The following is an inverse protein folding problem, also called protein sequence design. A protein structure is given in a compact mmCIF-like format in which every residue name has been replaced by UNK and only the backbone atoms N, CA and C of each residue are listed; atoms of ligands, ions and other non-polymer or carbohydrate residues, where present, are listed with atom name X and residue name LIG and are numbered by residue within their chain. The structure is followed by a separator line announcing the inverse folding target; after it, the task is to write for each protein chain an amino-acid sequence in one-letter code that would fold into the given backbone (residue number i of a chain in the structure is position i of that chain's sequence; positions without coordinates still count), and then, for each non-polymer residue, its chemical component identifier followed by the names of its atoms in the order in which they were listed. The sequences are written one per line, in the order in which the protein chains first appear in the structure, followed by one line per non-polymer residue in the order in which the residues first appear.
data_IF_913353733294
#
_entry.id   IF_913353733294
#
_cell.length_a   1.000
_cell.length_b   1.000
_cell.length_c   1.000
_cell.angle_alpha   90.00
_cell.angle_beta   90.00
_cell.angle_gamma   90.00
#
_symmetry.space_group_name_H-M   'P 1'
#
loop_
_entity.id
_entity.type
_entity.pdbx_description
1 polymer ?
#
# COMPACT_ATOMS: atom_id res chain seq x y z
N UNK A 1 14.81 -17.69 -0.01
CA UNK A 1 13.77 -16.37 0.23
C UNK A 1 13.62 -15.54 0.66
N UNK A 2 13.02 -16.32 2.04
CA UNK A 2 12.50 -15.23 3.39
C UNK A 2 13.72 -14.05 3.27
N UNK A 3 14.77 -14.40 3.98
CA UNK A 3 16.18 -13.37 4.14
C UNK A 3 16.02 -11.96 2.90
N UNK A 4 15.62 -12.49 2.06
CA UNK A 4 15.58 -11.44 0.72
C UNK A 4 14.74 -10.58 1.11
N UNK A 5 13.41 -11.29 1.27
CA UNK A 5 12.26 -10.23 1.50
C UNK A 5 12.45 -9.67 2.65
N UNK A 6 12.61 -10.21 4.18
CA UNK A 6 13.22 -9.05 5.30
C UNK A 6 13.75 -8.01 4.98
N UNK A 7 15.26 -8.28 4.23
CA UNK A 7 16.06 -7.42 3.09
C UNK A 7 15.46 -6.09 3.07
N UNK A 8 14.33 -6.45 1.85
CA UNK A 8 13.50 -5.48 1.27
C UNK A 8 12.66 -4.94 1.80
N UNK A 9 11.87 -5.43 2.82
CA UNK A 9 11.25 -4.87 3.96
C UNK A 9 11.84 -3.84 4.80
N UNK A 10 13.30 -3.87 5.06
CA UNK A 10 13.97 -3.11 5.80
C UNK A 10 13.85 -2.20 5.37
N UNK A 11 14.51 -2.28 3.79
CA UNK A 11 14.88 -1.16 2.85
C UNK A 11 13.37 -0.51 2.54
N UNK A 12 12.69 -0.73 2.41
CA UNK A 12 11.11 -0.27 2.42
C UNK A 12 10.80 0.95 3.27
N UNK A 13 11.06 0.11 4.83
CA UNK A 13 10.58 0.78 5.58
C UNK A 13 11.57 1.96 6.14
N UNK A 14 12.47 1.76 5.65
CA UNK A 14 13.97 2.62 5.79
C UNK A 14 13.42 3.87 4.80
N UNK A 15 13.38 3.81 4.05
CA UNK A 15 12.99 4.58 2.63
C UNK A 15 11.64 5.94 3.15
N UNK A 16 10.41 4.77 3.63
CA UNK A 16 9.41 5.71 4.13
C UNK A 16 9.16 6.27 5.22
N UNK A 17 10.00 5.64 6.79
CA UNK A 17 10.66 6.61 7.61
C UNK A 17 11.34 7.87 7.43
N UNK A 18 12.62 8.05 6.42
CA UNK A 18 12.77 8.58 6.03
C UNK A 18 12.70 10.11 4.97
N UNK A 19 11.64 9.26 4.32
CA UNK A 19 10.99 10.67 4.10
C UNK A 19 9.91 10.95 4.96
N UNK A 20 9.15 10.32 5.89
CA UNK A 20 8.35 10.77 7.06
C UNK A 20 9.32 11.86 7.87
N UNK A 21 10.42 11.88 8.19
CA UNK A 21 11.47 12.32 9.22
C UNK A 21 11.73 13.40 8.50
N UNK A 22 12.36 13.72 6.58
CA UNK A 22 12.44 14.39 5.73
C UNK A 22 11.25 16.00 5.53
N UNK A 23 10.03 15.21 6.00
CA UNK A 23 8.78 15.99 5.79
C UNK A 23 8.66 17.14 6.81
N UNK A 24 8.77 16.36 8.53
CA UNK A 24 8.95 16.85 9.45
C UNK A 24 10.04 18.11 9.82
N UNK A 25 11.48 17.57 8.73
CA UNK A 25 12.86 18.40 8.69
C UNK A 25 12.38 19.44 7.95
N UNK A 26 12.36 19.50 6.79
CA UNK A 26 11.62 20.60 5.76
C UNK A 26 10.35 21.54 6.28
N UNK A 27 9.54 20.90 6.68
CA UNK A 27 8.38 22.15 7.36
C UNK A 27 9.16 23.18 8.36
N UNK A 28 9.94 22.35 9.50
CA UNK A 28 10.20 22.66 10.45
C UNK A 28 10.97 23.79 10.49
N UNK A 29 12.26 23.63 9.08
CA UNK A 29 12.88 24.99 8.61
C UNK A 29 12.34 25.81 7.93
N UNK A 30 11.14 25.22 7.41
CA UNK A 30 10.45 26.54 6.67
C UNK A 30 10.01 27.48 7.60
N UNK A 31 9.53 26.70 8.72
CA UNK A 31 8.71 27.58 9.79
C UNK A 31 9.56 28.33 10.73
N UNK A 32 10.80 28.07 10.53
CA UNK A 32 12.16 28.88 11.17
C UNK A 32 12.03 27.97 12.35
N UNK A 33 11.93 26.95 12.69
CA UNK A 33 12.00 25.87 13.99
C UNK A 33 13.63 25.79 14.06
N UNK A 34 14.09 25.71 15.18
CA UNK A 34 15.55 25.15 15.64
C UNK A 34 15.36 23.80 15.60
N UNK A 35 16.17 23.36 14.79
CA UNK A 35 16.18 21.75 14.51
C UNK A 35 17.77 21.33 15.13
N UNK A 36 17.74 20.71 15.80
CA UNK A 36 19.19 19.56 16.79
C UNK A 36 19.88 18.73 16.24
N UNK A 37 19.05 18.08 15.53
CA UNK A 37 19.53 16.83 15.15
C UNK A 37 18.70 16.05 13.97
N UNK A 38 18.89 15.63 12.93
CA UNK A 38 18.21 15.00 11.90
C UNK A 38 18.99 13.72 12.12
N UNK A 39 18.69 12.57 12.28
CA UNK A 39 19.00 11.08 12.81
C UNK A 39 18.33 10.34 11.62
N UNK A 40 19.56 9.33 11.05
CA UNK A 40 18.88 8.04 10.01
C UNK A 40 19.28 7.18 11.45
N UNK A 41 18.55 6.29 11.49
CA UNK A 41 18.16 5.33 12.52
C UNK A 41 18.62 5.75 13.71
N UNK A 42 18.64 4.35 15.19
CA UNK A 42 18.80 4.41 15.94
C UNK A 42 19.56 3.85 16.75
N UNK A 43 20.22 4.35 18.25
CA UNK A 43 20.93 3.55 19.02
C UNK A 43 22.08 4.40 19.38
N UNK A 44 23.67 3.40 19.05
CA UNK A 44 24.73 4.44 18.98
C UNK A 44 25.51 5.01 17.77
N UNK A 45 25.89 6.09 17.68
CA UNK A 45 26.54 7.02 16.53
C UNK A 45 27.01 5.84 15.60
N UNK A 46 27.05 5.85 14.98
CA UNK A 46 28.32 5.02 13.98
C UNK A 46 29.85 6.59 13.50
N UNK A 47 28.65 7.28 12.76
CA UNK A 47 29.20 8.67 11.66
C UNK A 47 28.18 9.75 12.24
N UNK A 48 28.66 11.06 11.99
CA UNK A 48 27.66 12.50 11.72
C UNK A 48 28.56 13.55 10.90
N UNK A 49 27.95 14.36 10.95
CA UNK A 49 28.27 15.78 10.54
C UNK A 49 27.44 16.64 10.90
N UNK A 50 28.06 18.13 11.62
CA UNK A 50 27.40 19.30 11.71
C UNK A 50 27.20 20.36 10.33
N UNK A 51 26.10 20.72 10.06
CA UNK A 51 26.06 21.53 8.82
C UNK A 51 24.59 22.89 9.29
N UNK A 52 25.09 23.89 8.55
CA UNK A 52 23.88 25.25 9.20
C UNK A 52 23.34 24.84 10.85
N UNK A 53 24.63 24.66 12.02
CA UNK A 53 23.97 24.18 13.16
C UNK A 53 22.78 23.13 13.45
N UNK A 54 23.02 22.16 12.72
CA UNK A 54 21.75 21.09 12.79
C UNK A 54 23.18 19.99 13.09
N UNK A 55 23.11 18.51 13.17
CA UNK A 55 23.56 17.15 13.67
C UNK A 55 23.03 16.37 12.88
N UNK A 56 24.06 15.67 11.78
CA UNK A 56 23.24 14.93 10.84
C UNK A 56 23.85 13.41 11.69
N UNK A 57 22.83 12.68 11.49
CA UNK A 57 23.77 11.36 12.66
C UNK A 57 23.35 10.32 11.69
N UNK A 58 24.42 9.15 11.57
CA UNK A 58 23.42 7.85 11.20
C UNK A 58 24.24 6.57 12.16
N UNK A 59 23.18 6.33 12.82
CA UNK A 59 23.39 5.02 14.15
C UNK A 59 23.29 3.87 13.48
N UNK A 60 23.26 3.41 14.69
CA UNK A 60 24.00 1.50 14.73
C UNK A 60 22.53 0.91 14.20
N UNK A 61 21.45 1.61 14.62
CA UNK A 61 20.03 0.47 14.15
C UNK A 61 19.34 1.26 13.35
N UNK A 62 19.14 0.56 11.82
CA UNK A 62 18.51 1.06 10.59
C UNK A 62 17.37 0.62 10.57
N UNK A 63 16.74 0.81 11.77
CA UNK A 63 15.26 0.59 11.71
C UNK A 63 14.37 1.96 11.95
N UNK A 64 14.72 3.39 10.96
CA UNK A 64 13.84 4.00 10.95
C UNK A 64 14.75 5.55 10.96
N UNK A 65 14.26 6.54 12.04
CA UNK A 65 15.71 7.69 12.12
C UNK A 65 14.21 8.86 12.99
N UNK A 66 14.76 10.22 13.07
CA UNK A 66 14.06 11.09 14.41
C UNK A 66 14.80 12.39 13.48
N UNK A 67 14.01 13.37 14.01
CA UNK A 67 14.48 15.10 13.76
C UNK A 67 14.11 15.53 15.09
N UNK A 68 15.22 15.95 15.73
CA UNK A 68 15.16 16.35 17.14
C UNK A 68 14.70 18.04 16.62
N UNK A 69 13.29 18.46 17.27
CA UNK A 69 13.15 19.86 17.52
C UNK A 69 12.89 20.63 18.42
N UNK A 70 13.10 22.23 18.39
CA UNK A 70 13.24 22.70 20.04
C UNK A 70 11.69 23.21 19.96
N UNK A 71 11.11 22.69 21.53
CA UNK A 71 9.87 22.96 21.61
C UNK A 71 8.27 21.99 21.25
N UNK A 72 8.95 20.48 20.96
CA UNK A 72 8.76 18.98 20.88
C UNK A 72 9.20 18.48 22.28
N UNK A 73 8.31 17.43 22.83
CA UNK A 73 8.47 17.00 23.89
C UNK A 73 9.39 15.63 23.53
N UNK A 74 10.50 15.19 24.80
CA UNK A 74 11.60 14.98 24.32
C UNK A 74 11.02 13.44 24.61
N UNK A 75 9.65 13.11 24.44
CA UNK A 75 9.84 11.32 25.17
C UNK A 75 9.78 10.54 23.95
N UNK A 76 9.64 10.74 22.57
CA UNK A 76 9.89 9.89 21.93
C UNK A 76 11.39 10.10 20.79
N UNK A 77 11.84 11.60 20.94
CA UNK A 77 12.81 12.01 20.32
C UNK A 77 14.74 11.82 20.94
N UNK A 78 14.62 11.45 22.14
CA UNK A 78 16.05 11.19 22.48
C UNK A 78 16.57 12.25 23.04
N UNK A 79 16.46 13.55 23.66
CA UNK A 79 16.70 15.17 24.13
C UNK A 79 17.71 14.66 25.07
N UNK A 80 18.91 15.32 25.62
CA UNK A 80 18.77 16.06 26.62
C UNK A 80 18.52 17.05 27.13
N UNK A 81 18.15 17.32 28.54
CA UNK A 81 17.44 18.07 29.20
C UNK A 81 18.07 19.53 29.12
N UNK A 82 19.43 19.80 28.68
CA UNK A 82 20.18 20.46 28.61
C UNK A 82 20.30 21.41 27.49
N UNK A 83 19.46 21.29 26.48
CA UNK A 83 19.52 22.04 25.22
C UNK A 83 18.06 22.76 25.11
N UNK A 84 17.29 23.06 26.06
CA UNK A 84 16.22 24.01 25.48
C UNK A 84 16.44 25.43 25.30
N UNK A 85 15.67 25.95 24.92
CA UNK A 85 15.79 27.26 23.96
C UNK A 85 14.67 27.85 25.01
N UNK A 86 15.52 29.57 25.49
CA UNK A 86 14.20 30.69 26.73
C UNK A 86 13.06 30.38 26.03
N UNK A 87 11.23 29.95 26.93
CA UNK A 87 10.38 29.37 26.69
C UNK A 87 9.78 30.68 25.48
N UNK A 88 10.40 31.69 25.32
CA UNK A 88 10.34 33.10 24.24
C UNK A 88 10.57 33.25 23.50
N UNK A 89 11.73 32.33 23.13
CA UNK A 89 11.95 31.93 21.36
C UNK A 89 11.75 32.04 20.48
N UNK A 90 11.60 32.49 19.52
CA UNK A 90 10.71 32.55 18.25
C UNK A 90 10.78 31.20 17.25
N UNK A 91 12.28 30.49 17.79
CA UNK A 91 12.19 29.52 17.02
C UNK A 91 11.84 28.48 17.82
N UNK A 92 11.61 28.20 18.76
CA UNK A 92 10.56 27.40 19.62
C UNK A 92 9.24 26.98 18.83
N UNK A 93 9.53 25.53 19.16
CA UNK A 93 7.68 25.00 17.94
C UNK A 93 6.96 25.52 19.11
N UNK A 94 7.09 25.86 19.97
CA UNK A 94 5.64 26.38 21.10
C UNK A 94 5.00 27.79 21.01
N UNK A 95 5.86 28.48 20.31
CA UNK A 95 5.80 30.11 19.92
C UNK A 95 5.19 30.30 18.61
N UNK A 96 5.62 29.33 17.61
CA UNK A 96 5.29 29.27 16.34
C UNK A 96 3.32 29.08 16.26
N UNK A 97 2.53 30.16 15.07
CA UNK A 97 1.31 30.06 14.65
C UNK A 97 0.95 28.75 14.86
N UNK A 98 -0.48 28.44 15.05
CA UNK A 98 -0.89 27.17 15.13
C UNK A 98 -1.01 26.60 13.81
N UNK A 99 -0.91 27.54 12.92
CA UNK A 99 -1.11 26.68 11.61
C UNK A 99 0.22 26.19 11.22
N UNK A 100 1.48 27.06 11.34
CA UNK A 100 2.47 26.41 11.29
C UNK A 100 2.83 25.03 12.43
N UNK A 101 2.70 24.74 13.08
CA UNK A 101 2.70 24.09 14.35
C UNK A 101 2.00 22.49 13.96
N UNK A 102 0.61 23.24 13.22
CA UNK A 102 -0.43 21.68 12.31
C UNK A 102 0.55 20.96 11.20
N UNK A 103 1.19 22.29 9.83
CA UNK A 103 1.64 22.04 9.03
C UNK A 103 3.19 21.28 9.67
N UNK A 104 3.79 21.25 10.47
CA UNK A 104 5.39 20.73 10.82
C UNK A 104 4.58 19.19 11.34
N UNK A 105 3.72 19.25 12.31
CA UNK A 105 3.06 17.76 13.05
C UNK A 105 2.11 17.48 11.45
N UNK A 106 1.73 17.41 10.48
CA UNK A 106 1.34 17.23 9.63
C UNK A 106 2.33 16.47 8.19
N UNK A 107 3.41 17.39 8.35
CA UNK A 107 4.49 17.12 7.20
C UNK A 107 5.04 15.89 7.23
N UNK A 108 5.05 15.02 7.80
CA UNK A 108 5.78 13.73 8.32
C UNK A 108 4.83 12.93 7.39
N UNK A 109 3.65 12.54 8.13
CA UNK A 109 2.70 11.69 7.73
C UNK A 109 2.23 11.79 5.95
N UNK A 110 2.55 13.49 5.40
CA UNK A 110 1.91 13.94 4.02
C UNK A 110 3.26 13.12 3.16
N UNK A 111 4.27 13.61 3.96
CA UNK A 111 5.50 13.15 2.96
C UNK A 111 5.38 11.58 1.76
N UNK A 112 5.01 10.63 3.13
CA UNK A 112 4.90 9.58 3.02
C UNK A 112 3.54 9.21 2.22
N UNK A 113 2.97 10.02 1.80
CA UNK A 113 2.07 9.84 0.44
C UNK A 113 2.70 10.71 -0.88
N UNK A 114 3.43 11.34 -0.54
CA UNK A 114 4.42 11.97 -1.35
C UNK A 114 5.16 11.18 -2.49
N UNK A 115 5.75 10.42 -1.54
CA UNK A 115 6.90 9.25 -1.62
C UNK A 115 5.84 7.96 -2.16
N UNK A 116 4.76 7.74 -1.84
CA UNK A 116 4.16 6.73 -2.41
C UNK A 116 3.48 7.03 -3.81
N UNK A 117 3.18 8.12 -4.38
CA UNK A 117 2.66 8.58 -5.30
C UNK A 117 3.72 9.02 -6.36
N UNK A 118 5.40 9.01 -6.10
CA UNK A 118 6.46 9.20 -7.03
C UNK A 118 6.50 7.72 -7.27
N UNK A 119 7.20 6.49 -6.11
CA UNK A 119 6.79 5.43 -6.80
C UNK A 119 6.00 4.23 -7.31
N UNK A 120 4.70 4.74 -7.32
CA UNK A 120 3.86 4.41 -8.33
C UNK A 120 4.05 4.85 -9.37
N UNK A 121 3.71 6.16 -9.57
CA UNK A 121 4.32 6.72 -10.66
C UNK A 121 5.46 6.38 -11.68
N UNK A 122 6.44 6.35 -10.76
CA UNK A 122 7.73 5.59 -11.58
C UNK A 122 7.43 4.39 -12.10
N UNK A 123 7.42 3.75 -10.82
CA UNK A 123 7.11 2.04 -11.26
C UNK A 123 5.91 1.62 -12.69
N UNK A 124 4.73 2.60 -12.29
CA UNK A 124 3.83 2.80 -13.82
C UNK A 124 4.66 3.09 -15.32
N UNK A 125 5.45 4.41 -15.09
CA UNK A 125 5.76 4.38 -16.13
C UNK A 125 7.01 3.28 -16.30
N UNK A 126 7.70 2.91 -15.98
CA UNK A 126 8.86 1.87 -16.31
C UNK A 126 8.62 0.96 -16.63
N UNK A 127 7.72 -0.17 -15.32
CA UNK A 127 7.33 -1.18 -15.77
C UNK A 127 5.89 -1.85 -16.05
N UNK A 128 5.23 -0.48 -16.41
CA UNK A 128 3.79 -1.15 -16.51
C UNK A 128 2.73 -0.87 -15.47
N UNK A 129 1.70 -0.37 -15.58
CA UNK A 129 0.57 -0.90 -14.72
C UNK A 129 -0.30 -2.37 -14.84
N UNK A 130 -0.49 -3.21 -13.87
CA UNK A 130 -1.21 -4.82 -14.07
C UNK A 130 -2.79 -3.84 -14.59
N UNK A 131 -3.00 -4.81 -15.16
CA UNK A 131 -4.08 -4.89 -16.54
C UNK A 131 -5.20 -4.69 -15.40
N UNK A 132 -5.72 -5.35 -14.23
CA UNK A 132 -6.77 -5.30 -13.43
C UNK A 132 -7.15 -3.71 -12.74
N UNK A 133 -6.08 -3.18 -12.59
CA UNK A 133 -6.19 -1.60 -12.80
C UNK A 133 -6.68 -0.43 -13.57
N UNK A 134 -6.17 -1.01 -14.45
CA UNK A 134 -6.78 -0.27 -15.87
C UNK A 134 -7.85 -0.71 -16.72
N UNK A 135 -8.09 -2.25 -16.87
CA UNK A 135 -9.36 -2.46 -17.09
C UNK A 135 -9.90 -4.23 -16.20
N UNK A 136 -10.67 -2.97 -15.18
CA UNK A 136 -11.41 -3.88 -14.37
C UNK A 136 -12.19 -5.47 -14.68
N UNK A 137 -12.41 -5.52 -16.15
CA UNK A 137 -12.87 -6.74 -16.60
C UNK A 137 -12.32 -8.31 -15.83
N UNK A 138 -13.67 -8.62 -15.33
CA UNK A 138 -13.00 -10.22 -14.46
C UNK A 138 -12.09 -11.71 -15.40
N UNK A 139 -11.33 -11.41 -16.05
CA UNK A 139 -10.43 -11.66 -17.13
C UNK A 139 -9.53 -13.21 -16.29
N UNK A 140 -10.18 -14.25 -16.99
CA UNK A 140 -8.81 -15.38 -16.29
C UNK A 140 -7.66 -15.82 -16.87
N UNK A 141 -6.77 -15.19 -16.05
CA UNK A 141 -5.20 -15.43 -16.61
C UNK A 141 -4.88 -16.90 -16.42
N UNK A 142 -5.22 -17.99 -15.69
CA UNK A 142 -4.88 -19.27 -15.49
C UNK A 142 -6.47 -20.04 -14.68
N UNK A 143 -6.17 -21.34 -14.74
CA UNK A 143 -7.17 -22.28 -14.31
C UNK A 143 -6.62 -23.67 -13.65
N UNK A 144 -6.76 -23.62 -12.83
CA UNK A 144 -6.29 -24.56 -11.63
C UNK A 144 -6.72 -26.24 -12.08
N UNK A 145 -5.33 -27.14 -12.42
CA UNK A 145 -6.32 -28.21 -12.95
C UNK A 145 -7.00 -29.27 -12.01
N UNK A 146 -7.89 -29.23 -12.00
CA UNK A 146 -8.92 -30.42 -11.46
C UNK A 146 -9.96 -29.82 -10.57
N UNK A 147 -9.82 -27.75 -11.02
CA UNK A 147 -10.80 -27.15 -10.32
C UNK A 147 -12.09 -27.33 -10.65
N UNK A 148 -13.20 -26.83 -10.09
CA UNK A 148 -14.40 -26.22 -10.82
C UNK A 148 -14.37 -26.07 -11.71
N UNK A 149 -13.95 -24.79 -12.35
CA UNK A 149 -13.73 -24.08 -13.68
C UNK A 149 -13.14 -25.12 -14.68
N UNK A 150 -11.97 -25.84 -14.61
CA UNK A 150 -11.15 -26.72 -14.96
C UNK A 150 -12.17 -27.94 -15.91
N UNK A 151 -13.27 -28.07 -14.90
CA UNK A 151 -14.41 -29.31 -15.47
C UNK A 151 -15.16 -28.46 -16.10
N UNK A 152 -15.46 -27.37 -15.25
CA UNK A 152 -16.76 -26.29 -16.45
C UNK A 152 -16.44 -26.09 -17.93
N UNK A 153 -15.26 -26.36 -18.43
CA UNK A 153 -14.14 -26.00 -19.86
C UNK A 153 -14.29 -24.53 -19.79
N UNK A 154 -14.35 -23.42 -18.22
CA UNK A 154 -13.77 -22.44 -18.84
C UNK A 154 -12.03 -22.01 -18.61
N UNK A 155 -11.94 -21.47 -19.82
CA UNK A 155 -10.70 -21.18 -20.29
C UNK A 155 -9.97 -19.92 -19.95
N UNK A 156 -8.31 -19.98 -20.12
CA UNK A 156 -7.49 -18.60 -20.49
C UNK A 156 -8.14 -17.83 -21.04
N UNK A 157 -8.27 -16.28 -21.27
CA UNK A 157 -8.21 -15.39 -22.08
C UNK A 157 -9.82 -15.34 -22.04
N UNK A 158 -10.84 -15.92 -20.82
CA UNK A 158 -12.58 -15.89 -20.91
C UNK A 158 -12.70 -14.70 -20.31
N UNK A 159 -13.37 -13.70 -20.21
CA UNK A 159 -14.18 -12.50 -19.76
C UNK A 159 -15.28 -13.02 -18.79
N UNK A 160 -15.51 -12.88 -17.76
CA UNK A 160 -16.69 -13.34 -16.90
C UNK A 160 -17.73 -12.01 -17.02
N UNK A 161 -18.74 -11.76 -17.62
CA UNK A 161 -19.24 -10.68 -18.03
C UNK A 161 -20.85 -10.29 -16.95
N UNK A 162 -21.03 -12.04 -16.67
CA UNK A 162 -22.59 -12.05 -15.74
C UNK A 162 -22.36 -13.16 -15.23
N UNK A 163 -22.96 -13.35 -13.78
CA UNK A 163 -23.35 -14.42 -13.25
C UNK A 163 -24.73 -14.46 -12.76
N UNK A 164 -25.67 -15.59 -12.69
CA UNK A 164 -26.98 -15.72 -12.87
C UNK A 164 -28.09 -14.71 -14.17
N UNK A 165 -27.45 -14.51 -14.74
CA UNK A 165 -28.11 -13.12 -15.83
C UNK A 165 -27.89 -12.00 -14.80
N UNK A 166 -26.86 -11.72 -13.81
CA UNK A 166 -26.29 -10.65 -13.70
C UNK A 166 -25.36 -10.02 -14.01
N UNK A 167 -25.39 -8.94 -14.78
CA UNK A 167 -23.92 -8.33 -15.18
C UNK A 167 -23.02 -8.21 -13.71
N UNK A 168 -21.56 -8.19 -14.47
CA UNK A 168 -20.69 -7.62 -13.08
C UNK A 168 -19.97 -6.88 -13.29
N UNK A 169 -19.18 -6.38 -12.58
CA UNK A 169 -18.22 -4.29 -13.06
C UNK A 169 -16.90 -5.38 -12.67
N UNK A 170 -16.42 -5.73 -12.19
CA UNK A 170 -15.10 -6.22 -11.91
C UNK A 170 -14.67 -8.20 -11.32
N UNK A 171 -13.30 -8.65 -11.40
CA UNK A 171 -12.99 -9.58 -10.23
C UNK A 171 -13.35 -9.73 -9.45
N UNK A 172 -13.76 -8.32 -8.27
CA UNK A 172 -13.86 -8.55 -6.70
C UNK A 172 -15.31 -8.83 -6.63
N UNK A 173 -16.48 -8.38 -7.78
CA UNK A 173 -17.60 -8.34 -7.90
C UNK A 173 -17.81 -10.09 -7.99
N UNK A 174 -17.19 -10.62 -9.21
CA UNK A 174 -17.33 -11.76 -9.31
C UNK A 174 -16.96 -13.00 -8.29
N UNK A 175 -15.74 -12.72 -7.27
CA UNK A 175 -15.00 -13.28 -6.31
C UNK A 175 -16.19 -13.16 -5.02
N UNK A 176 -17.00 -11.85 -4.89
CA UNK A 176 -17.55 -11.79 -3.96
C UNK A 176 -18.84 -12.98 -4.06
N UNK A 177 -19.70 -12.78 -5.57
CA UNK A 177 -20.45 -13.86 -5.48
C UNK A 177 -20.09 -15.01 -5.50
N UNK A 178 -19.51 -15.70 -5.75
CA UNK A 178 -18.71 -17.02 -6.05
C UNK A 178 -18.27 -17.87 -4.71
N UNK A 179 -17.95 -16.79 -3.61
CA UNK A 179 -17.50 -17.18 -2.30
C UNK A 179 -19.15 -17.50 -1.45
N UNK A 180 -19.61 -16.47 -1.73
CA UNK A 180 -21.17 -16.39 -1.13
C UNK A 180 -21.92 -17.93 -1.27
N UNK A 181 -21.49 -18.59 -2.30
CA UNK A 181 -22.19 -20.02 -2.79
C UNK A 181 -21.96 -20.62 -3.33
N UNK A 182 -20.99 -21.45 -2.18
CA UNK A 182 -20.34 -23.03 -1.89
C UNK A 182 -21.16 -23.79 -2.46
N UNK A 183 -21.20 -24.62 -3.17
CA UNK A 183 -21.88 -25.98 -3.86
C UNK A 183 -23.38 -25.64 -4.03
N UNK A 184 -23.26 -24.67 -5.04
CA UNK A 184 -24.62 -23.95 -5.32
C UNK A 184 -24.55 -23.91 -6.99
N UNK A 185 -25.04 -24.83 -7.57
CA UNK A 185 -25.15 -24.07 -9.35
C UNK A 185 -25.47 -22.34 -9.35
N UNK A 186 -24.13 -21.95 -10.39
CA UNK A 186 -24.42 -20.48 -10.58
C UNK A 186 -23.95 -21.14 -12.35
N UNK A 187 -24.54 -19.88 -12.76
CA UNK A 187 -24.36 -20.09 -14.08
C UNK A 187 -23.90 -18.33 -14.86
N UNK A 188 -22.57 -18.73 -15.56
CA UNK A 188 -21.29 -17.92 -15.59
C UNK A 188 -21.67 -17.09 -17.26
N UNK A 189 -22.08 -16.31 -17.70
CA UNK A 189 -21.98 -15.85 -18.60
C UNK A 189 -20.52 -14.86 -19.26
N UNK A 190 -19.90 -15.93 -19.89
CA UNK A 190 -18.42 -15.41 -20.32
C UNK A 190 -18.55 -14.60 -22.16
N UNK A 191 -17.83 -14.20 -22.12
CA UNK A 191 -16.90 -13.62 -23.40
C UNK A 191 -16.13 -14.26 -23.73
N UNK A 192 -15.97 -15.04 -24.54
CA UNK A 192 -14.47 -16.19 -25.25
C UNK A 192 -14.63 -15.74 -26.51
N UNK A 193 -13.81 -15.26 -27.49
CA UNK A 193 -13.51 -14.62 -28.45
C UNK A 193 -14.95 -13.92 -29.06
N UNK A 194 -15.38 -12.49 -28.59
CA UNK A 194 -16.24 -11.77 -28.52
C UNK A 194 -17.83 -12.47 -28.70
N UNK A 195 -17.26 -13.45 -28.58
CA UNK A 195 -19.36 -14.33 -28.19
C UNK A 195 -19.47 -14.96 -26.84
N UNK A 196 -20.52 -14.70 -26.25
CA UNK A 196 -20.97 -15.15 -24.90
C UNK A 196 -21.43 -16.48 -25.20
N UNK A 197 -20.63 -16.91 -24.08
CA UNK A 197 -20.88 -18.73 -23.79
C UNK A 197 -21.64 -18.37 -22.37
N UNK A 198 -22.71 -19.39 -22.28
CA UNK A 198 -22.91 -20.18 -20.78
C UNK A 198 -22.62 -21.11 -20.41
N UNK A 199 -21.94 -21.07 -18.95
CA UNK A 199 -21.12 -22.18 -18.47
C UNK A 199 -21.39 -22.54 -16.94
N UNK A 200 -22.00 -23.73 -16.82
CA UNK A 200 -22.92 -23.63 -15.81
C UNK A 200 -21.25 -24.65 -14.62
N UNK A 201 -21.45 -23.75 -13.41
CA UNK A 201 -20.48 -24.30 -12.80
C UNK A 201 -21.03 -24.57 -10.93
N UNK A 202 -20.62 -25.44 -10.53
CA UNK A 202 -20.48 -25.43 -8.91
C UNK A 202 -18.82 -25.52 -8.60
N UNK A 203 -18.72 -23.74 -7.44
CA UNK A 203 -18.15 -23.84 -6.44
C UNK A 203 -17.90 -24.98 -5.69
N UNK A 204 -16.54 -25.62 -5.25
CA UNK A 204 -15.98 -25.94 -4.65
C UNK A 204 -16.18 -25.44 -3.07
N UNK A 205 -16.88 -25.86 -2.13
CA UNK A 205 -16.73 -25.22 -0.24
C UNK A 205 -15.22 -25.65 -0.26
N UNK A 206 -14.81 -24.68 0.29
CA UNK A 206 -13.00 -24.49 0.43
C UNK A 206 -13.31 -24.07 2.10
N UNK A 207 -12.28 -24.16 3.10
CA UNK A 207 -12.50 -23.76 4.46
C UNK A 207 -11.21 -22.38 4.19
N UNK A 208 -11.52 -21.31 5.18
CA UNK A 208 -11.20 -20.13 5.00
C UNK A 208 -10.75 -20.18 6.72
N UNK A 209 -10.23 -18.94 7.40
CA UNK A 209 -9.63 -19.02 8.49
C UNK A 209 -10.71 -18.51 9.65
N UNK A 210 -12.02 -18.26 9.19
CA UNK A 210 -13.40 -18.07 9.66
C UNK A 210 -14.07 -18.59 9.42
N UNK A 211 -14.48 -18.77 8.32
CA UNK A 211 -15.98 -18.93 7.52
C UNK A 211 -15.68 -20.08 6.30
N UNK A 212 -16.98 -21.25 6.12
CA UNK A 212 -16.72 -21.45 5.04
C UNK A 212 -16.84 -20.36 3.68
N UNK A 213 -16.33 -21.01 2.31
CA UNK A 213 -16.58 -20.13 0.99
C UNK A 213 -16.42 -21.20 0.10
N UNK A 214 -17.39 -20.29 -1.04
CA UNK A 214 -17.24 -21.40 -2.65
C UNK A 214 -15.85 -20.99 -3.00
N UNK A 215 -15.17 -21.45 -4.13
CA UNK A 215 -14.27 -21.26 -4.88
C UNK A 215 -14.47 -22.22 -6.34
N UNK A 216 -13.56 -21.53 -7.28
CA UNK A 216 -13.88 -22.22 -8.81
C UNK A 216 -12.42 -22.70 -9.05
N UNK A 217 -11.25 -21.81 -8.19
CA UNK A 217 -10.31 -22.16 -8.76
C UNK A 217 -9.22 -21.81 -9.86
N UNK A 218 -9.99 -20.33 -10.25
CA UNK A 218 -8.90 -19.47 -11.50
C UNK A 218 -8.25 -18.66 -10.56
N UNK A 219 -7.59 -17.83 -11.17
CA UNK A 219 -6.68 -16.69 -11.12
C UNK A 219 -6.61 -15.61 -11.96
N UNK A 220 -6.68 -14.41 -11.46
CA UNK A 220 -6.99 -13.35 -12.54
C UNK A 220 -5.60 -13.39 -13.63
N UNK A 221 -5.92 -12.74 -14.63
CA UNK A 221 -5.13 -12.52 -15.13
C UNK A 221 -3.96 -11.10 -15.23
N UNK A 222 -2.72 -11.60 -14.24
CA UNK A 222 -1.83 -10.28 -13.91
C UNK A 222 -0.95 -10.03 -15.22
N UNK A 223 -1.46 -9.46 -16.51
CA UNK A 223 -0.73 -8.62 -17.74
C UNK A 223 -0.49 -7.16 -16.90
N UNK A 224 1.03 -7.24 -17.24
CA UNK A 224 1.94 -5.32 -17.36
C UNK A 224 0.95 -4.53 -18.64
N UNK A 225 0.19 -3.65 -18.66
CA UNK A 225 0.10 -2.68 -19.20
C UNK A 225 0.86 -1.52 -19.33
N UNK A 226 1.68 -1.57 -20.33
CA UNK A 226 2.39 -0.41 -20.51
C UNK A 226 1.50 0.87 -21.00
N UNK A 227 1.64 1.71 -20.13
CA UNK A 227 0.81 3.03 -20.31
C UNK A 227 1.96 4.54 -21.01
N UNK A 228 0.85 5.37 -21.15
CA UNK A 228 1.55 6.70 -21.61
C UNK A 228 2.58 7.23 -20.10
N UNK A 229 3.35 8.36 -20.29
CA UNK A 229 3.57 8.72 -19.08
C UNK A 229 2.57 9.75 -18.45
N UNK A 230 1.86 10.31 -19.27
CA UNK A 230 1.12 11.15 -18.65
C UNK A 230 0.03 10.06 -17.92
N UNK A 231 -0.68 9.11 -18.68
CA UNK A 231 -1.36 8.05 -17.95
C UNK A 231 -0.44 7.09 -16.59
N UNK A 232 0.31 7.28 -16.81
CA UNK A 232 0.80 6.64 -15.80
C UNK A 232 0.83 7.49 -14.42
N UNK A 233 1.24 8.45 -14.48
CA UNK A 233 0.91 9.48 -13.54
C UNK A 233 -0.75 9.47 -13.40
N UNK A 234 -1.55 9.64 -14.00
CA UNK A 234 -3.10 9.78 -13.15
C UNK A 234 -3.40 8.33 -13.02
N UNK A 235 -2.37 7.28 -13.01
CA UNK A 235 -3.00 6.33 -12.61
C UNK A 235 -2.26 5.80 -11.10
N UNK A 236 -0.90 6.30 -11.29
CA UNK A 236 -0.79 6.48 -9.57
C UNK A 236 -1.30 7.42 -8.36
N UNK A 237 -2.14 8.33 -9.42
CA UNK A 237 -3.10 9.39 -8.25
C UNK A 237 -4.25 8.59 -7.56
N UNK A 238 -4.79 7.67 -8.98
CA UNK A 238 -5.96 6.68 -9.06
C UNK A 238 -5.41 5.60 -7.82
N UNK A 239 -4.60 4.98 -7.77
CA UNK A 239 -4.45 4.35 -6.63
C UNK A 239 -3.85 4.84 -5.50
N UNK A 240 -3.24 6.25 -5.28
CA UNK A 240 -3.12 6.32 -4.20
C UNK A 240 -4.51 6.79 -3.36
N UNK A 241 -5.67 7.12 -4.39
CA UNK A 241 -7.29 7.45 -4.03
C UNK A 241 -7.83 6.08 -3.62
N UNK A 242 -7.51 5.37 -4.24
CA UNK A 242 -8.18 3.93 -4.23
C UNK A 242 -7.73 3.17 -2.79
N UNK A 243 -6.39 3.18 -2.56
CA UNK A 243 -6.16 2.80 -1.41
C UNK A 243 -6.76 3.46 -0.10
N UNK A 244 -6.35 4.89 0.05
CA UNK A 244 -7.43 5.66 0.92
C UNK A 244 -8.55 5.42 1.09
N UNK A 245 -9.72 5.10 0.17
CA UNK A 245 -10.96 4.89 0.13
C UNK A 245 -11.04 3.48 0.66
N UNK A 246 -10.38 2.77 0.30
CA UNK A 246 -9.90 1.17 0.52
C UNK A 246 -10.08 1.17 2.45
N UNK A 247 -8.70 1.71 2.53
CA UNK A 247 -8.67 2.19 4.64
C UNK A 247 -9.83 2.39 4.82
N UNK A 248 -10.68 3.92 4.63
CA UNK A 248 -11.73 3.81 5.22
C UNK A 248 -13.06 2.91 4.94
N UNK A 249 -13.01 2.23 4.03
CA UNK A 249 -14.13 1.08 3.79
C UNK A 249 -13.88 0.17 5.00
N UNK A 250 -12.53 -0.35 5.17
CA UNK A 250 -12.26 -1.08 6.29
C UNK A 250 -12.48 -0.69 7.72
N UNK A 251 -12.17 0.43 8.00
CA UNK A 251 -12.02 1.27 9.17
C UNK A 251 -13.51 1.68 9.40
N UNK A 252 -14.71 1.63 8.40
CA UNK A 252 -16.01 2.06 8.68
C UNK A 252 -16.83 0.64 8.68
N UNK A 253 -15.91 -0.73 8.66
CA UNK A 253 -16.33 -1.73 8.76
C UNK A 253 -17.37 -2.06 8.02
N UNK A 254 -17.33 -1.54 6.31
CA UNK A 254 -17.66 -1.92 5.19
C UNK A 254 -17.26 -3.12 4.18
N UNK A 255 -15.92 -3.23 4.38
CA UNK A 255 -15.20 -4.05 4.33
C UNK A 255 -14.54 -4.90 4.97
N UNK A 256 -13.97 -6.12 5.21
CA UNK A 256 -13.45 -7.26 6.37
C UNK A 256 -12.15 -6.54 5.38
N UNK A 257 -10.70 -6.50 6.40
CA UNK A 257 -9.62 -6.55 6.15
C UNK A 257 -8.95 -8.01 5.79
N UNK A 258 -8.67 -7.97 5.02
CA UNK A 258 -8.19 -9.52 4.53
C UNK A 258 -6.42 -9.08 4.51
N UNK A 259 -6.46 -9.21 5.94
CA UNK A 259 -4.93 -9.10 6.16
C UNK A 259 -4.23 -9.76 5.97
N UNK A 260 -3.34 -10.57 4.88
CA UNK A 260 -2.75 -11.05 4.50
C UNK A 260 -1.72 -11.00 5.23
N UNK A 261 -1.27 -12.30 6.21
CA UNK A 261 -0.65 -11.92 7.67
C UNK A 261 0.76 -12.37 6.95
N UNK A 262 1.50 -12.34 7.12
CA UNK A 262 3.40 -12.44 6.75
C UNK A 262 3.53 -14.26 6.27
N UNK A 263 2.21 -14.67 7.24
CA UNK A 263 2.47 -16.97 6.59
C UNK A 263 1.06 -16.39 5.30
N UNK A 264 0.54 -16.29 4.77
CA UNK A 264 -0.34 -16.42 3.86
C UNK A 264 0.36 -15.54 2.55
N UNK A 265 1.11 -14.38 2.69
CA UNK A 265 2.03 -13.97 1.62
C UNK A 265 3.15 -15.50 1.58
N UNK A 266 3.47 -15.94 2.00
CA UNK A 266 4.33 -17.09 1.34
C UNK A 266 3.05 -18.65 1.25
N UNK A 267 2.52 -18.71 1.40
CA UNK A 267 1.29 -19.48 0.83
C UNK A 267 0.89 -19.29 -0.59
N UNK A 268 0.86 -18.50 -1.15
CA UNK A 268 0.61 -17.49 -2.44
C UNK A 268 1.75 -17.72 -3.42
N UNK A 269 3.24 -17.77 -2.86
CA UNK A 269 4.07 -18.08 -3.63
C UNK A 269 4.71 -19.55 -3.44
N UNK A 270 3.87 -20.06 -3.99
CA UNK A 270 4.58 -21.83 -3.69
C UNK A 270 6.28 -21.91 -3.89
#
# INVERSE_FOLDING_TARGET
MLVVHILWTLLALNLLVLAHEGGHYLAARNAGIKIYEFSIGFGPRLFGWRKNDIDYSVRALFLGGFVRMAGVEETIEGGKDDEQLADDDPSNFKNKSLWARVAVLFAGPFSNYVVAFILFAVAYAFFGVPYDIVDEQAKVGYVIAKSPAYQSGLAVGDKIVAIDGQPIENWDAMTAIIRQNPEKKLTLTISRNGQNLSIDIIPRQAFGQTEPYGEIGVQREISLKRLGFVDSIKTAGRQVWYLNVATVRVLTGKEKADFMGPVGLVSEVG
#
